data_IF_860717638212
#
_entry.id   IF_860717638212
#
_cell.length_a   1.000
_cell.length_b   1.000
_cell.length_c   1.000
_cell.angle_alpha   90.00
_cell.angle_beta   90.00
_cell.angle_gamma   90.00
#
_symmetry.space_group_name_H-M   'P 1'
#
loop_
_entity.id
_entity.type
_entity.pdbx_description
1 polymer ?
#
# COMPACT_ATOMS: atom_id res chain seq x y z
N UNK A 1 28.12 -17.82 -9.00
CA UNK A 1 28.11 -18.99 -8.18
C UNK A 1 27.75 -18.13 -6.74
N UNK A 2 28.75 -17.85 -5.98
CA UNK A 2 28.63 -17.62 -4.89
C UNK A 2 28.05 -15.95 -4.58
N UNK A 3 28.14 -14.98 -5.62
CA UNK A 3 27.12 -14.04 -5.61
C UNK A 3 25.83 -13.80 -5.37
N UNK A 4 25.28 -15.28 -6.14
CA UNK A 4 23.78 -15.72 -5.71
C UNK A 4 23.58 -16.38 -4.53
N UNK A 5 24.58 -16.97 -4.11
CA UNK A 5 24.44 -17.61 -2.63
C UNK A 5 24.29 -16.63 -1.81
N UNK A 6 24.82 -15.54 -1.54
CA UNK A 6 24.97 -14.41 -0.77
C UNK A 6 23.02 -13.93 -0.92
N UNK A 7 22.88 -13.27 -1.85
CA UNK A 7 21.86 -12.93 -2.54
C UNK A 7 20.51 -14.03 -1.85
N UNK A 8 20.87 -15.11 -1.73
CA UNK A 8 19.68 -16.01 -1.37
C UNK A 8 19.57 -16.41 0.38
N UNK A 9 20.91 -16.22 0.80
CA UNK A 9 21.33 -15.77 2.16
C UNK A 9 20.21 -14.85 3.29
N UNK A 10 20.71 -13.75 1.87
CA UNK A 10 19.78 -12.23 2.76
C UNK A 10 18.28 -12.24 2.37
N UNK A 11 17.94 -12.70 1.30
CA UNK A 11 16.56 -12.73 1.28
C UNK A 11 15.74 -13.77 1.95
N UNK A 12 16.44 -14.93 2.38
CA UNK A 12 16.30 -15.97 3.56
C UNK A 12 16.13 -15.20 5.21
N UNK A 13 16.93 -14.48 5.77
CA UNK A 13 17.43 -13.59 6.67
C UNK A 13 16.18 -12.74 6.85
N UNK A 14 16.08 -11.67 5.84
CA UNK A 14 14.97 -11.04 5.49
C UNK A 14 13.40 -11.64 5.65
N UNK A 15 13.21 -13.11 5.32
CA UNK A 15 11.60 -13.56 5.39
C UNK A 15 11.66 -14.22 6.96
N UNK A 16 12.91 -14.38 7.27
CA UNK A 16 12.82 -14.81 8.64
C UNK A 16 12.52 -13.78 9.53
N UNK A 17 13.32 -12.86 9.59
CA UNK A 17 12.68 -11.44 10.15
C UNK A 17 11.06 -10.86 10.34
N UNK A 18 10.83 -11.34 8.88
CA UNK A 18 9.67 -11.37 8.49
C UNK A 18 8.54 -11.61 9.14
N UNK A 19 8.52 -12.78 9.45
CA UNK A 19 7.97 -13.84 10.23
C UNK A 19 8.16 -13.62 11.93
N UNK A 20 9.02 -13.55 12.17
CA UNK A 20 9.41 -13.33 13.69
C UNK A 20 9.17 -12.03 14.02
N UNK A 21 9.34 -10.91 13.14
CA UNK A 21 8.70 -9.31 13.27
C UNK A 21 7.09 -9.60 13.52
N UNK A 22 6.28 -10.17 12.33
CA UNK A 22 4.67 -10.38 12.81
C UNK A 22 4.85 -11.23 14.20
N UNK A 23 5.42 -12.00 14.60
CA UNK A 23 4.87 -12.94 15.54
C UNK A 23 5.15 -11.52 16.99
N UNK A 24 6.26 -10.92 17.00
CA UNK A 24 6.69 -9.99 17.60
C UNK A 24 5.34 -8.77 17.77
N UNK A 25 5.05 -8.45 17.03
CA UNK A 25 4.51 -7.64 16.77
C UNK A 25 2.57 -7.91 17.18
N UNK A 26 2.32 -9.27 16.97
CA UNK A 26 1.28 -9.97 17.14
C UNK A 26 0.64 -9.70 19.00
N UNK A 27 1.74 -9.46 19.55
CA UNK A 27 2.39 -9.62 20.85
C UNK A 27 1.66 -8.13 21.52
N UNK A 28 1.44 -7.30 20.65
CA UNK A 28 1.36 -5.59 20.82
C UNK A 28 -0.10 -5.43 21.07
N UNK A 29 -1.10 -4.51 21.75
CA UNK A 29 -2.41 -4.19 22.07
C UNK A 29 -3.05 -4.00 20.49
N UNK A 30 -4.03 -4.57 20.11
CA UNK A 30 -4.80 -4.29 19.00
C UNK A 30 -5.18 -2.60 19.13
N UNK A 31 -5.63 -1.93 19.66
CA UNK A 31 -6.24 -0.65 20.52
C UNK A 31 -4.81 0.14 19.84
N UNK A 32 -3.48 -0.07 19.60
CA UNK A 32 -2.69 0.42 19.25
C UNK A 32 -2.98 1.18 17.74
N UNK A 33 -4.09 0.45 17.16
CA UNK A 33 -4.00 0.98 15.62
C UNK A 33 -5.45 1.04 15.47
N UNK A 34 -6.34 0.37 16.24
CA UNK A 34 -7.71 0.22 15.91
C UNK A 34 -8.40 1.17 16.75
N UNK A 35 -8.05 2.13 17.77
CA UNK A 35 -8.87 2.63 18.78
C UNK A 35 -8.93 3.82 17.39
N UNK A 36 -10.03 5.09 17.90
CA UNK A 36 -10.86 5.78 17.21
C UNK A 36 -11.10 6.60 18.73
N UNK A 37 -10.62 6.43 19.64
CA UNK A 37 -11.02 7.09 20.94
C UNK A 37 -9.30 7.50 21.51
N UNK A 38 -9.85 8.69 22.92
CA UNK A 38 -8.81 8.52 23.18
C UNK A 38 -8.74 7.80 24.76
N UNK A 39 -7.18 7.65 24.89
CA UNK A 39 -6.76 6.17 25.65
C UNK A 39 -5.19 6.17 25.73
N UNK A 40 -4.55 5.22 26.65
CA UNK A 40 -2.93 4.87 26.63
C UNK A 40 -2.92 3.80 26.34
N UNK A 41 -1.44 3.70 25.38
CA UNK A 41 -1.20 2.22 25.18
C UNK A 41 -0.24 2.10 25.96
N UNK A 42 -0.07 0.82 26.57
CA UNK A 42 1.23 0.51 27.65
C UNK A 42 1.96 -0.74 26.94
N UNK A 43 3.34 -0.74 26.04
CA UNK A 43 4.10 -1.88 25.93
C UNK A 43 5.54 -1.62 26.54
N UNK A 44 5.92 -2.90 26.83
CA UNK A 44 6.83 -3.56 27.27
C UNK A 44 7.97 -2.80 26.96
N UNK A 45 9.19 -2.77 27.51
CA UNK A 45 10.69 -2.01 26.65
C UNK A 45 11.44 -3.00 26.17
N UNK A 46 11.22 -4.37 27.12
CA UNK A 46 11.36 -5.97 26.05
C UNK A 46 10.75 -5.80 24.82
N UNK A 47 9.29 -5.81 24.48
CA UNK A 47 8.87 -5.78 23.31
C UNK A 47 9.99 -5.17 22.31
N UNK A 48 10.11 -3.98 22.61
CA UNK A 48 10.95 -3.11 21.59
C UNK A 48 11.94 -3.30 21.70
N UNK A 49 12.88 -3.77 22.69
CA UNK A 49 13.90 -4.52 22.34
C UNK A 49 14.33 -5.66 21.30
N UNK A 50 13.30 -6.49 22.05
CA UNK A 50 13.34 -7.83 20.87
C UNK A 50 12.86 -7.37 19.57
N UNK A 51 12.17 -6.86 19.25
CA UNK A 51 12.06 -6.61 18.11
C UNK A 51 13.46 -5.84 16.99
N UNK A 52 13.86 -5.10 17.89
CA UNK A 52 14.95 -4.04 17.68
C UNK A 52 16.11 -4.45 17.20
N UNK A 53 16.45 -5.37 17.93
CA UNK A 53 17.95 -6.33 17.67
C UNK A 53 17.42 -7.14 16.80
N UNK A 54 16.30 -7.77 16.05
CA UNK A 54 16.38 -9.06 15.46
C UNK A 54 16.46 -8.32 13.82
N UNK A 55 15.61 -7.02 13.51
CA UNK A 55 15.60 -5.33 12.44
C UNK A 55 17.23 -5.16 12.51
N UNK A 56 17.64 -5.34 13.74
CA UNK A 56 18.97 -4.40 13.65
C UNK A 56 20.00 -6.04 13.36
N UNK A 57 19.76 -7.58 13.17
CA UNK A 57 20.90 -8.14 13.41
C UNK A 57 20.64 -8.36 12.07
N UNK A 58 19.92 -8.33 11.14
CA UNK A 58 19.07 -8.29 9.56
C UNK A 58 20.31 -7.30 8.76
N UNK A 59 19.54 -5.65 9.44
CA UNK A 59 20.67 -4.94 8.88
C UNK A 59 21.89 -5.02 8.63
N UNK A 60 22.87 -5.49 10.29
CA UNK A 60 24.20 -5.71 10.16
C UNK A 60 24.51 -6.50 9.49
N UNK A 61 23.74 -8.02 9.23
CA UNK A 61 23.87 -9.17 8.38
C UNK A 61 23.65 -8.55 6.71
N UNK A 62 23.43 -7.83 6.38
CA UNK A 62 23.37 -6.87 5.06
C UNK A 62 24.53 -6.29 5.21
N UNK A 63 24.92 -5.24 5.79
CA UNK A 63 26.31 -4.69 6.04
C UNK A 63 27.83 -5.26 5.94
N UNK A 64 27.48 -6.29 6.63
CA UNK A 64 28.85 -7.41 6.80
C UNK A 64 29.29 -7.45 5.20
N UNK A 65 27.95 -7.99 4.05
CA UNK A 65 28.18 -8.45 2.89
C UNK A 65 28.51 -7.54 2.21
N UNK A 66 28.55 -6.05 2.33
CA UNK A 66 29.10 -5.02 1.39
C UNK A 66 28.36 -4.94 0.58
N UNK A 67 27.76 -3.50 -0.04
CA UNK A 67 27.28 -3.50 -1.53
C UNK A 67 27.77 -3.85 -2.56
N UNK A 68 26.24 -4.11 -3.09
CA UNK A 68 26.36 -4.75 -4.56
C UNK A 68 27.38 -3.79 -5.56
N UNK A 69 28.27 -4.49 -6.27
CA UNK A 69 29.55 -4.21 -6.60
C UNK A 69 29.48 -3.26 -7.69
N UNK A 70 29.61 -1.85 -7.25
CA UNK A 70 29.33 -0.70 -9.09
C UNK A 70 29.86 -0.78 -9.80
N UNK A 71 29.42 -1.24 -11.27
CA UNK A 71 29.67 -1.13 -12.47
C UNK A 71 28.61 -1.00 -13.48
N UNK A 72 28.49 -0.39 -14.15
CA UNK A 72 27.44 -0.46 -15.55
C UNK A 72 26.13 0.09 -15.22
N UNK A 73 24.93 -0.24 -15.82
CA UNK A 73 23.65 0.42 -15.87
C UNK A 73 23.08 0.66 -14.65
N UNK A 74 23.25 1.73 -14.18
CA UNK A 74 22.47 2.17 -12.84
C UNK A 74 21.14 0.75 -12.56
N UNK A 75 20.58 0.44 -11.16
CA UNK A 75 19.45 -0.30 -11.45
C UNK A 75 17.96 0.01 -11.46
N UNK A 76 18.21 1.57 -11.04
CA UNK A 76 17.42 2.23 -11.49
C UNK A 76 17.33 1.86 -13.13
N UNK A 77 17.70 1.91 -13.83
CA UNK A 77 17.52 2.33 -15.28
C UNK A 77 17.27 1.47 -15.95
N UNK A 78 18.43 -0.02 -15.22
CA UNK A 78 18.05 -1.22 -16.00
C UNK A 78 16.56 -1.71 -15.50
N UNK A 79 15.82 -1.46 -13.95
CA UNK A 79 14.60 -1.98 -14.04
C UNK A 79 13.61 -0.98 -14.90
N UNK A 80 13.50 0.56 -14.87
CA UNK A 80 12.68 1.19 -16.13
C UNK A 80 12.79 0.83 -17.52
N UNK A 81 13.93 -0.03 -18.05
CA UNK A 81 13.83 -0.37 -18.98
C UNK A 81 13.24 -1.51 -19.25
N UNK A 82 13.58 -2.55 -18.06
CA UNK A 82 12.69 -3.72 -17.93
C UNK A 82 11.40 -3.72 -18.10
N UNK A 83 10.83 -2.47 -17.09
CA UNK A 83 9.21 -2.23 -17.13
C UNK A 83 8.74 -1.54 -18.93
N UNK A 84 9.46 -1.16 -19.49
CA UNK A 84 9.23 -0.97 -20.82
C UNK A 84 8.53 -2.11 -21.46
N UNK A 85 9.83 -3.16 -21.18
CA UNK A 85 10.02 -4.64 -22.10
C UNK A 85 8.44 -5.11 -21.71
N UNK A 86 8.33 -5.21 -20.48
CA UNK A 86 6.85 -6.09 -19.75
C UNK A 86 5.42 -5.71 -20.32
N UNK A 87 5.74 -4.25 -19.98
CA UNK A 87 4.48 -3.05 -21.30
C UNK A 87 4.47 -3.76 -22.09
N UNK A 88 5.48 -3.80 -23.22
CA UNK A 88 5.15 -3.67 -24.32
C UNK A 88 5.33 -5.48 -25.12
N UNK A 89 5.78 -6.79 -23.60
CA UNK A 89 5.67 -7.57 -23.81
C UNK A 89 3.95 -7.95 -23.98
N UNK A 90 3.46 -7.39 -22.89
CA UNK A 90 1.62 -7.72 -22.57
C UNK A 90 1.00 -6.76 -23.58
N UNK A 91 1.41 -5.86 -24.80
CA UNK A 91 0.73 -4.80 -25.75
C UNK A 91 0.97 -5.83 -27.02
N UNK A 92 1.95 -6.72 -26.97
CA UNK A 92 2.31 -7.55 -28.43
C UNK A 92 2.03 -8.57 -28.04
N UNK A 93 1.63 -8.95 -26.57
CA UNK A 93 1.24 -10.65 -26.84
C UNK A 93 0.11 -10.83 -26.03
N UNK A 94 -0.90 -11.82 -25.77
CA UNK A 94 -1.47 -12.12 -24.81
C UNK A 94 -0.83 -13.65 -23.97
N UNK A 95 0.45 -13.75 -24.01
CA UNK A 95 0.93 -15.28 -23.88
C UNK A 95 1.56 -14.88 -22.45
N UNK A 96 0.75 -15.43 -21.51
CA UNK A 96 0.79 -15.93 -19.86
C UNK A 96 2.71 -16.08 -19.85
N UNK A 97 2.99 -16.80 -20.65
CA UNK A 97 4.39 -17.63 -20.59
C UNK A 97 5.77 -16.89 -20.23
N UNK A 98 5.49 -16.07 -21.67
CA UNK A 98 6.32 -15.23 -22.08
C UNK A 98 6.01 -14.19 -21.15
N UNK A 99 5.53 -13.65 -21.00
CA UNK A 99 4.64 -12.05 -19.49
C UNK A 99 5.17 -12.59 -18.41
N UNK A 100 5.42 -13.98 -18.10
CA UNK A 100 5.87 -14.34 -16.54
C UNK A 100 6.89 -14.38 -16.55
N UNK A 101 7.72 -14.87 -17.94
CA UNK A 101 9.38 -15.03 -18.15
C UNK A 101 10.30 -13.24 -18.05
N UNK A 102 9.20 -12.69 -18.71
CA UNK A 102 9.55 -11.44 -19.02
C UNK A 102 10.17 -10.48 -17.57
N UNK A 103 8.50 -10.24 -16.48
CA UNK A 103 8.70 -10.29 -15.28
C UNK A 103 9.61 -10.48 -14.29
N UNK A 104 9.68 -12.24 -14.43
CA UNK A 104 10.93 -12.49 -13.32
C UNK A 104 12.01 -11.87 -13.72
N UNK A 105 12.82 -11.85 -14.91
CA UNK A 105 13.58 -10.71 -15.19
C UNK A 105 14.10 -9.75 -13.91
N UNK A 106 13.05 -8.79 -13.45
CA UNK A 106 13.34 -7.61 -13.05
C UNK A 106 14.54 -8.12 -11.39
N UNK A 107 13.91 -9.64 -10.97
CA UNK A 107 14.78 -9.83 -9.90
C UNK A 107 16.41 -10.23 -10.34
N UNK A 108 16.44 -10.34 -11.39
CA UNK A 108 18.44 -10.45 -11.55
C UNK A 108 18.62 -8.84 -11.42
N UNK A 109 18.34 -7.68 -11.67
CA UNK A 109 18.82 -6.41 -11.57
C UNK A 109 18.33 -5.99 -10.02
N UNK A 110 17.48 -6.64 -9.32
CA UNK A 110 16.82 -5.88 -7.83
C UNK A 110 16.52 -7.32 -7.43
N UNK A 111 17.48 -8.08 -6.78
CA UNK A 111 17.30 -9.78 -6.17
C UNK A 111 16.47 -9.74 -4.75
N UNK A 112 16.50 -8.74 -4.17
CA UNK A 112 16.06 -8.05 -2.85
C UNK A 112 14.49 -7.77 -2.89
N UNK A 113 14.12 -7.37 -4.26
CA UNK A 113 12.40 -7.05 -4.68
C UNK A 113 11.76 -8.27 -4.77
N UNK A 114 12.24 -9.79 -4.83
CA UNK A 114 11.11 -10.77 -4.28
C UNK A 114 11.32 -10.75 -3.14
N UNK A 115 11.89 -10.86 -2.53
CA UNK A 115 11.57 -11.16 -0.90
C UNK A 115 10.62 -10.18 -0.33
N UNK A 116 10.68 -8.66 -0.85
CA UNK A 116 9.78 -7.68 -0.53
C UNK A 116 8.49 -7.90 -1.40
N UNK A 117 8.48 -8.59 -2.91
CA UNK A 117 7.28 -8.58 -3.39
C UNK A 117 6.16 -9.76 -2.79
N UNK A 118 7.35 -10.43 -2.16
CA UNK A 118 6.65 -11.46 -1.82
C UNK A 118 6.01 -10.87 0.12
N UNK A 119 6.63 -10.54 0.76
CA UNK A 119 5.86 -10.12 1.68
C UNK A 119 4.43 -8.90 1.77
N UNK A 120 5.27 -7.78 0.87
CA UNK A 120 4.15 -7.22 0.32
C UNK A 120 2.95 -7.70 0.15
N UNK A 121 2.97 -8.55 -0.91
CA UNK A 121 2.32 -9.87 -1.20
C UNK A 121 1.14 -10.42 -0.26
N UNK A 122 1.53 -11.24 1.12
CA UNK A 122 1.54 -11.78 2.00
C UNK A 122 0.09 -10.60 2.63
N UNK A 123 1.00 -9.59 3.16
CA UNK A 123 -0.18 -8.38 3.37
C UNK A 123 -1.44 -7.98 2.46
N UNK A 124 -0.86 -8.01 1.69
CA UNK A 124 -2.48 -7.28 1.16
C UNK A 124 -3.46 -8.76 1.01
N UNK A 125 -2.99 -9.88 0.28
CA UNK A 125 -3.42 -10.94 0.53
C UNK A 125 -4.73 -11.21 1.56
N UNK A 126 -3.67 -11.01 2.97
CA UNK A 126 -4.56 -11.39 4.00
C UNK A 126 -5.22 -9.92 4.21
N UNK A 127 -4.84 -9.03 4.27
CA UNK A 127 -5.84 -7.94 4.70
C UNK A 127 -6.89 -7.08 3.54
N UNK A 128 -6.34 -7.84 2.50
CA UNK A 128 -7.76 -7.16 1.42
C UNK A 128 -8.33 -7.79 -0.01
N UNK A 129 -7.45 -8.70 -0.36
CA UNK A 129 -7.95 -9.77 -0.97
C UNK A 129 -8.62 -10.89 -0.90
N UNK A 130 -8.42 -12.00 0.51
CA UNK A 130 -9.03 -12.46 1.19
C UNK A 130 -9.92 -12.74 0.94
N UNK A 131 -10.87 -11.44 1.22
CA UNK A 131 -12.53 -10.69 1.74
C UNK A 131 -12.95 -11.29 0.16
N UNK A 132 -12.03 -10.38 -0.70
CA UNK A 132 -12.59 -10.49 -2.43
C UNK A 132 -12.71 -12.09 -2.72
N UNK A 133 -11.48 -12.46 -2.51
CA UNK A 133 -11.71 -13.93 -3.22
C UNK A 133 -12.84 -15.13 -2.49
N UNK A 134 -12.80 -14.67 -1.28
CA UNK A 134 -14.28 -15.20 -0.55
C UNK A 134 -15.73 -14.92 -0.88
N UNK A 135 -15.58 -13.79 -1.43
CA UNK A 135 -17.00 -12.70 -1.37
C UNK A 135 -17.65 -13.47 -3.32
N UNK A 136 -16.12 -13.18 -3.72
CA UNK A 136 -15.69 -14.08 -4.75
C UNK A 136 -16.89 -15.21 -5.43
N UNK A 137 -16.16 -16.54 -4.23
CA UNK A 137 -16.40 -17.67 -4.91
C UNK A 137 -17.92 -17.96 -4.42
N UNK A 138 -18.29 -16.91 -2.78
CA UNK A 138 -19.69 -16.76 -2.28
C UNK A 138 -21.07 -16.16 -3.65
N UNK A 139 -20.58 -15.52 -3.69
CA UNK A 139 -22.02 -14.86 -5.26
C UNK A 139 -21.85 -15.35 -6.54
N UNK A 140 -20.43 -16.26 -6.60
CA UNK A 140 -20.74 -16.88 -7.78
C UNK A 140 -21.61 -17.94 -7.93
N UNK A 141 -22.00 -18.54 -6.87
CA UNK A 141 -23.19 -19.57 -6.65
C UNK A 141 -24.58 -18.66 -6.95
N UNK A 142 -24.46 -17.37 -6.75
CA UNK A 142 -26.16 -16.49 -7.54
C UNK A 142 -26.05 -16.16 -9.22
N UNK A 143 -26.52 -16.58 -9.91
CA UNK A 143 -27.14 -16.26 -11.02
C UNK A 143 -27.23 -14.86 -11.06
N UNK A 144 -25.77 -14.24 -11.75
CA UNK A 144 -25.86 -12.60 -11.82
C UNK A 144 -26.30 -12.31 -13.51
N UNK A 145 -27.19 -11.71 -13.37
CA UNK A 145 -27.84 -11.08 -14.87
C UNK A 145 -26.28 -11.16 -15.88
N UNK A 146 -26.47 -11.39 -17.11
CA UNK A 146 -25.53 -11.37 -17.88
C UNK A 146 -25.52 -9.59 -18.71
N UNK A 147 -26.50 -8.92 -18.46
CA UNK A 147 -26.55 -7.54 -18.82
C UNK A 147 -25.48 -6.51 -18.41
N UNK A 148 -25.10 -7.45 -17.19
CA UNK A 148 -24.00 -6.33 -16.09
C UNK A 148 -22.73 -7.02 -16.51
N UNK A 149 -22.44 -7.72 -17.33
CA UNK A 149 -21.34 -8.45 -17.86
C UNK A 149 -20.44 -7.16 -19.04
N UNK A 150 -19.15 -7.01 -18.90
CA UNK A 150 -18.85 -5.90 -19.40
C UNK A 150 -17.48 -6.65 -20.36
N UNK A 151 -16.89 -7.14 -21.53
CA UNK A 151 -16.00 -7.45 -22.00
C UNK A 151 -14.42 -6.35 -21.35
N UNK A 152 -13.64 -7.06 -21.21
CA UNK A 152 -12.05 -6.41 -20.94
C UNK A 152 -11.62 -6.22 -22.62
N UNK A 153 -12.56 -4.79 -22.92
CA UNK A 153 -11.54 -4.22 -24.07
C UNK A 153 -10.94 -3.36 -23.97
N UNK A 154 -10.17 -2.39 -25.16
CA UNK A 154 -9.65 -1.60 -25.35
C UNK A 154 -10.73 -0.16 -24.79
N UNK A 155 -12.19 -0.18 -24.99
CA UNK A 155 -12.80 0.90 -24.40
C UNK A 155 -12.81 0.72 -22.91
N UNK A 156 -12.90 -0.32 -22.28
CA UNK A 156 -12.59 -0.45 -20.77
C UNK A 156 -11.81 -0.31 -20.25
N UNK A 157 -10.32 -0.61 -20.70
CA UNK A 157 -9.28 -0.44 -20.26
C UNK A 157 -9.01 1.17 -20.32
N UNK A 158 -9.28 2.37 -21.38
CA UNK A 158 -9.27 3.57 -21.63
C UNK A 158 -10.28 4.19 -20.27
N UNK A 159 -11.20 3.96 -20.16
CA UNK A 159 -12.16 4.32 -19.09
C UNK A 159 -11.19 3.86 -17.62
N UNK A 160 -11.45 2.97 -17.22
CA UNK A 160 -10.57 3.12 -16.26
C UNK A 160 -9.30 3.58 -15.97
N UNK A 161 -8.00 3.67 -16.93
CA UNK A 161 -6.95 4.26 -16.86
C UNK A 161 -7.42 5.77 -16.87
N UNK A 162 -8.33 6.41 -17.84
CA UNK A 162 -8.56 8.22 -17.43
C UNK A 162 -9.66 8.21 -16.32
N UNK A 163 -10.13 7.32 -15.25
CA UNK A 163 -11.03 7.42 -13.82
C UNK A 163 -9.79 7.28 -13.06
N UNK A 164 -8.54 6.65 -13.15
CA UNK A 164 -7.52 6.93 -11.94
C UNK A 164 -7.06 8.01 -12.54
N UNK A 165 -6.70 8.73 -13.49
CA UNK A 165 -6.10 9.75 -13.98
C UNK A 165 -6.80 10.95 -13.44
N UNK A 166 -8.03 10.98 -14.02
CA UNK A 166 -8.87 12.13 -13.58
C UNK A 166 -8.89 12.21 -12.20
N UNK A 167 -9.16 10.76 -10.97
CA UNK A 167 -8.54 11.62 -10.33
C UNK A 167 -8.09 11.75 -9.33
N UNK A 168 -6.48 11.12 -9.60
CA UNK A 168 -5.14 11.50 -9.32
C UNK A 168 -5.27 13.26 -9.51
N UNK A 169 -5.42 13.81 -10.93
CA UNK A 169 -5.31 15.15 -11.26
C UNK A 169 -6.29 15.90 -10.00
N UNK A 170 -7.36 15.31 -9.64
CA UNK A 170 -8.58 16.11 -8.87
C UNK A 170 -7.76 15.86 -7.25
N UNK A 171 -6.92 14.78 -6.75
CA UNK A 171 -6.36 15.01 -5.11
C UNK A 171 -5.04 16.08 -5.58
N UNK A 172 -4.05 16.19 -6.70
CA UNK A 172 -3.03 16.94 -7.23
C UNK A 172 -3.43 17.92 -7.28
N UNK A 173 -4.46 18.90 -7.57
CA UNK A 173 -4.77 20.22 -7.30
C UNK A 173 -5.39 20.90 -7.17
N UNK A 174 -6.68 19.83 -6.58
CA UNK A 174 -8.23 20.12 -6.04
C UNK A 174 -8.91 19.80 -4.43
N UNK A 175 -8.18 18.45 -4.35
CA UNK A 175 -8.67 18.00 -3.05
C UNK A 175 -7.44 17.10 -2.27
N UNK A 176 -7.85 17.91 -0.84
CA UNK A 176 -6.73 17.09 0.17
C UNK A 176 -7.94 17.00 1.66
N UNK A 177 -8.05 15.99 2.04
CA UNK A 177 -8.76 15.61 2.84
C UNK A 177 -9.00 17.09 4.20
N UNK A 178 -7.54 17.96 4.41
CA UNK A 178 -7.68 18.10 5.37
C UNK A 178 -6.97 20.01 5.15
N UNK A 179 -7.11 20.19 3.80
CA UNK A 179 -6.55 21.44 3.47
C UNK A 179 -6.32 21.25 2.00
N UNK A 180 -5.75 22.55 1.21
CA UNK A 180 -5.54 22.40 -0.18
C UNK A 180 -4.38 21.95 -0.60
N UNK A 181 -4.11 21.42 -1.48
CA UNK A 181 -2.38 20.87 -2.15
C UNK A 181 -1.89 21.93 -2.39
N UNK A 182 -0.32 21.58 -2.03
CA UNK A 182 0.69 22.17 -2.14
C UNK A 182 1.06 22.01 -3.22
N UNK A 183 0.95 23.54 -4.23
CA UNK A 183 1.28 23.62 -6.03
C UNK A 183 2.67 23.30 -5.98
N UNK A 184 2.99 22.06 -6.88
CA UNK A 184 4.48 22.32 -7.48
C UNK A 184 4.86 23.34 -8.59
N UNK A 185 6.08 23.56 -8.68
CA UNK A 185 6.35 23.83 -10.30
C UNK A 185 5.81 22.94 -11.13
N UNK A 186 5.50 23.74 -13.00
CA UNK A 186 5.42 23.14 -13.41
C UNK A 186 6.02 21.83 -14.15
N UNK A 187 7.41 22.11 -13.83
CA UNK A 187 8.18 21.20 -14.46
C UNK A 187 8.46 19.82 -13.35
N UNK A 188 8.72 19.99 -12.23
CA UNK A 188 8.44 19.05 -11.12
C UNK A 188 7.27 18.15 -11.04
N UNK A 189 5.64 18.89 -11.35
CA UNK A 189 4.78 18.62 -11.48
C UNK A 189 4.63 17.52 -12.90
N UNK A 190 5.01 17.91 -13.92
CA UNK A 190 5.14 16.92 -15.26
C UNK A 190 6.07 15.80 -15.15
N UNK A 191 7.30 15.80 -14.13
CA UNK A 191 7.74 14.89 -14.01
C UNK A 191 7.19 13.81 -12.85
N UNK A 192 6.50 14.20 -11.70
CA UNK A 192 5.16 13.47 -11.25
C UNK A 192 4.17 12.39 -11.69
N UNK A 193 4.05 13.54 -13.05
CA UNK A 193 2.91 12.73 -13.66
C UNK A 193 3.51 11.61 -14.44
N UNK A 194 4.30 12.45 -15.17
CA UNK A 194 5.11 10.74 -16.11
C UNK A 194 5.85 10.18 -15.45
N UNK A 195 6.14 10.51 -14.78
CA UNK A 195 7.45 9.14 -13.75
C UNK A 195 6.46 8.28 -12.92
N UNK A 196 5.93 8.85 -12.05
CA UNK A 196 4.45 8.71 -11.49
C UNK A 196 3.67 7.62 -11.76
N UNK A 197 3.42 8.20 -13.12
CA UNK A 197 2.06 7.50 -13.60
C UNK A 197 2.97 6.14 -14.58
N UNK A 198 3.64 6.51 -14.79
CA UNK A 198 4.91 5.27 -15.19
C UNK A 198 4.71 4.22 -14.27
N UNK A 199 5.53 4.30 -13.03
CA UNK A 199 5.90 3.33 -12.14
C UNK A 199 4.92 3.32 -11.11
N UNK A 200 3.55 3.64 -11.27
CA UNK A 200 2.17 3.41 -10.27
C UNK A 200 1.49 3.12 -10.70
N UNK A 201 0.67 3.70 -11.68
CA UNK A 201 -0.33 3.35 -12.96
C UNK A 201 0.04 2.13 -13.99
N UNK A 202 1.41 2.00 -15.02
CA UNK A 202 1.16 1.07 -15.38
C UNK A 202 0.48 -0.51 -14.54
N UNK A 203 0.55 -0.64 -13.67
CA UNK A 203 0.52 -1.83 -13.02
C UNK A 203 -1.50 -2.22 -13.63
N UNK A 204 -2.60 -1.40 -13.73
CA UNK A 204 -3.98 -1.44 -14.39
C UNK A 204 -3.52 -1.86 -15.02
N UNK A 205 -3.06 -1.01 -16.23
CA UNK A 205 -2.45 -1.35 -17.60
C UNK A 205 -2.49 -2.90 -17.57
N UNK A 206 -1.42 -3.59 -17.04
CA UNK A 206 -0.90 -4.49 -17.34
C UNK A 206 -2.05 -5.60 -16.83
N UNK A 207 -2.89 -5.51 -15.80
CA UNK A 207 -3.55 -6.50 -15.55
C UNK A 207 -4.31 -6.46 -16.76
N UNK A 208 -5.25 -5.43 -16.97
CA UNK A 208 -6.30 -5.26 -18.19
C UNK A 208 -6.04 -5.75 -19.41
N UNK A 209 -4.84 -5.67 -19.64
CA UNK A 209 -3.85 -6.13 -21.37
C UNK A 209 -4.31 -7.56 -20.98
N UNK A 210 -3.74 -7.72 -19.64
CA UNK A 210 -2.99 -9.51 -19.89
C UNK A 210 -4.78 -10.30 -19.43
N UNK A 211 -5.45 -9.60 -19.04
CA UNK A 211 -7.08 -9.87 -19.40
C UNK A 211 -7.70 -10.13 -20.32
N UNK A 212 -7.74 -8.93 -21.35
CA UNK A 212 -8.05 -8.53 -22.39
C UNK A 212 -9.33 -9.97 -23.01
N UNK A 213 -10.43 -9.53 -23.31
CA UNK A 213 -11.10 -10.58 -24.02
C UNK A 213 -12.13 -11.73 -22.87
N UNK A 214 -11.59 -11.25 -21.64
CA UNK A 214 -12.15 -11.60 -20.31
C UNK A 214 -13.49 -11.08 -20.13
N UNK A 215 -14.57 -11.43 -19.51
CA UNK A 215 -15.43 -10.86 -19.10
C UNK A 215 -15.70 -11.04 -17.86
N UNK A 216 -16.19 -9.53 -17.18
CA UNK A 216 -16.25 -9.15 -16.07
C UNK A 216 -17.91 -8.88 -15.48
N UNK A 217 -18.42 -9.74 -14.65
CA UNK A 217 -19.76 -9.25 -14.64
C UNK A 217 -19.63 -7.48 -13.06
N UNK A 218 -20.22 -6.52 -13.98
CA UNK A 218 -20.19 -5.68 -12.92
C UNK A 218 -21.33 -5.59 -11.63
N UNK A 219 -22.36 -6.44 -11.84
CA UNK A 219 -23.07 -6.89 -10.97
C UNK A 219 -22.43 -7.31 -9.53
N UNK A 220 -21.42 -8.04 -9.64
CA UNK A 220 -20.86 -8.51 -8.45
C UNK A 220 -20.10 -7.46 -7.38
N UNK A 221 -19.55 -6.21 -8.35
CA UNK A 221 -18.58 -5.18 -7.53
C UNK A 221 -19.86 -4.59 -7.24
N UNK A 222 -21.00 -4.49 -7.67
CA UNK A 222 -22.06 -3.69 -6.90
C UNK A 222 -22.44 -4.22 -5.55
N UNK A 223 -23.05 -6.00 -5.79
CA UNK A 223 -23.60 -6.36 -4.67
C UNK A 223 -22.54 -6.70 -3.63
N UNK A 224 -20.64 -7.12 -3.66
CA UNK A 224 -20.12 -6.73 -2.52
C UNK A 224 -20.17 -5.68 -1.93
N UNK A 225 -20.14 -4.31 -3.16
CA UNK A 225 -20.25 -3.37 -2.62
C UNK A 225 -20.89 -2.70 -1.50
N UNK A 226 -21.99 -2.91 -1.50
CA UNK A 226 -23.64 -2.67 -0.83
C UNK A 226 -23.91 -3.90 0.27
N UNK A 227 -23.52 -5.10 0.12
CA UNK A 227 -23.65 -5.87 0.72
C UNK A 227 -22.17 -6.05 2.01
N UNK A 228 -21.35 -5.71 1.61
CA UNK A 228 -20.30 -5.45 2.77
C UNK A 228 -19.74 -6.61 3.57
N UNK A 229 -19.56 -7.49 1.95
CA UNK A 229 -19.03 -9.20 2.25
C UNK A 229 -17.65 -8.84 2.20
N UNK A 230 -16.84 -8.77 1.17
CA UNK A 230 -15.43 -8.44 1.51
C UNK A 230 -15.33 -7.66 2.42
N UNK A 231 -15.72 -6.61 2.73
CA UNK A 231 -15.02 -5.85 3.93
C UNK A 231 -15.39 -6.56 5.23
N UNK A 232 -16.00 -7.21 5.63
CA UNK A 232 -16.44 -8.45 6.49
C UNK A 232 -15.32 -8.75 6.93
N UNK A 233 -15.01 -9.85 5.95
CA UNK A 233 -14.19 -10.63 5.70
C UNK A 233 -12.85 -10.17 6.34
N UNK A 234 -12.31 -9.30 5.76
CA UNK A 234 -11.30 -8.41 5.74
C UNK A 234 -11.10 -7.71 7.36
N UNK A 235 -12.02 -6.88 7.42
CA UNK A 235 -11.96 -6.17 8.97
C UNK A 235 -11.76 -7.73 9.80
N UNK A 236 -12.57 -8.80 10.00
CA UNK A 236 -12.21 -10.17 10.83
C UNK A 236 -11.14 -10.52 10.41
N UNK A 237 -9.94 -10.60 9.45
CA UNK A 237 -8.46 -10.85 9.32
C UNK A 237 -7.50 -9.81 9.89
N UNK A 238 -7.87 -8.31 9.72
CA UNK A 238 -7.39 -7.45 10.10
C UNK A 238 -7.53 -7.43 12.05
N UNK A 239 -8.68 -8.22 12.48
CA UNK A 239 -8.79 -8.20 13.97
C UNK A 239 -8.02 -9.11 14.78
N UNK A 240 -7.99 -10.43 13.71
CA UNK A 240 -8.11 -11.91 14.42
C UNK A 240 -6.51 -11.84 13.98
N UNK A 241 -5.63 -11.82 12.91
CA UNK A 241 -4.42 -12.37 12.51
C UNK A 241 -3.36 -11.10 12.28
N UNK A 242 -3.46 -10.41 11.97
CA UNK A 242 -2.46 -9.02 11.86
C UNK A 242 -3.15 -7.61 11.31
N UNK A 243 -3.02 -7.11 12.03
CA UNK A 243 -3.48 -5.41 11.90
C UNK A 243 -2.74 -5.44 10.47
N UNK A 244 -3.11 -4.63 9.45
CA UNK A 244 -2.48 -3.55 8.17
C UNK A 244 -1.69 -2.77 8.81
N UNK A 245 -1.80 -2.21 9.72
CA UNK A 245 -0.88 -0.60 10.44
C UNK A 245 0.39 -1.82 10.84
N UNK A 246 0.61 -2.98 11.50
CA UNK A 246 1.27 -3.74 12.29
C UNK A 246 1.94 -4.14 10.82
N UNK A 247 1.39 -5.21 9.52
CA UNK A 247 2.45 -5.74 8.62
C UNK A 247 2.71 -3.98 7.94
N UNK A 248 1.90 -3.00 7.98
CA UNK A 248 3.05 -2.02 6.78
C UNK A 248 4.03 -2.02 7.49
N UNK A 249 3.83 -1.49 8.90
CA UNK A 249 5.17 -0.63 9.52
C UNK A 249 6.23 -1.61 9.25
N UNK A 250 6.38 -3.07 9.49
CA UNK A 250 6.97 -3.86 9.69
C UNK A 250 7.84 -4.13 8.24
N UNK A 251 6.68 -4.31 7.19
CA UNK A 251 7.57 -4.30 5.66
C UNK A 251 8.26 -3.03 5.32
N UNK A 252 7.58 -2.20 5.36
CA UNK A 252 7.90 -0.63 5.05
C UNK A 252 9.29 -0.70 5.78
N UNK A 253 9.65 -0.86 7.24
CA UNK A 253 10.54 -0.91 7.67
C UNK A 253 11.80 -1.92 7.27
N UNK A 254 11.92 -3.01 6.71
CA UNK A 254 12.27 -3.93 6.01
C UNK A 254 12.43 -3.84 4.41
N UNK A 255 11.65 -2.86 3.97
CA UNK A 255 11.89 -2.44 2.80
C UNK A 255 13.35 -1.18 2.68
N UNK A 256 12.69 -0.63 3.80
CA UNK A 256 14.11 0.35 3.80
C UNK A 256 15.63 0.43 4.71
N UNK A 257 16.05 -1.26 4.72
CA UNK A 257 16.87 -2.11 4.91
C UNK A 257 18.00 -1.85 4.06
N UNK A 258 19.75 -1.24 4.47
CA UNK A 258 20.62 -0.67 4.21
C UNK A 258 20.76 -2.40 3.11
N UNK A 259 20.68 -1.97 1.53
CA UNK A 259 21.14 -2.62 0.60
C UNK A 259 19.49 -3.21 -0.15
N UNK A 260 19.02 -3.21 0.63
CA UNK A 260 17.23 -3.52 0.04
C UNK A 260 16.61 -2.37 -0.52
N UNK A 261 16.52 -1.39 0.61
CA UNK A 261 15.92 0.08 -0.16
C UNK A 261 16.58 -0.01 -1.43
N UNK A 262 17.43 0.07 -1.82
CA UNK A 262 18.22 0.09 -3.40
C UNK A 262 17.51 -0.79 -4.28
N UNK A 263 17.04 -2.14 -3.88
CA UNK A 263 16.51 -2.39 -4.98
C UNK A 263 14.66 -2.76 -4.72
N UNK A 264 14.30 -2.75 -4.10
CA UNK A 264 12.71 -2.51 -3.47
C UNK A 264 12.12 -1.41 -3.74
N UNK A 265 12.52 -0.80 -2.36
CA UNK A 265 11.59 1.27 -2.03
C UNK A 265 12.04 2.16 -2.95
N UNK A 266 13.19 1.90 -3.09
CA UNK A 266 13.69 3.16 -3.60
C UNK A 266 12.91 3.76 -4.61
N UNK A 267 12.51 3.15 -5.51
CA UNK A 267 11.88 3.23 -7.15
C UNK A 267 10.78 4.45 -6.44
N UNK A 268 9.78 3.99 -5.41
CA UNK A 268 8.77 4.73 -4.99
C UNK A 268 9.57 5.72 -4.34
N UNK A 269 10.34 6.07 -3.48
CA UNK A 269 11.23 7.43 -3.53
C UNK A 269 11.67 8.19 -4.29
N UNK A 270 11.93 7.85 -5.47
CA UNK A 270 12.73 8.27 -6.85
C UNK A 270 12.78 9.60 -6.89
N UNK A 271 11.61 10.28 -6.90
CA UNK A 271 10.63 11.33 -6.85
C UNK A 271 10.96 12.31 -5.52
N UNK A 272 11.91 13.14 -5.62
CA UNK A 272 11.26 14.02 -4.16
C UNK A 272 10.64 14.59 -4.15
N UNK A 273 9.45 14.22 -2.99
CA UNK A 273 8.12 14.86 -2.59
C UNK A 273 7.40 13.50 -2.76
N UNK A 274 6.02 13.49 -2.05
CA UNK A 274 4.79 13.11 -1.94
C UNK A 274 4.04 13.72 -3.17
N UNK A 275 3.15 13.54 -4.29
CA UNK A 275 2.21 13.68 -4.96
C UNK A 275 1.18 12.08 -5.33
N UNK A 276 -0.24 12.50 -5.34
CA UNK A 276 -1.14 11.41 -5.66
C UNK A 276 -0.57 11.00 -7.19
N UNK A 277 0.13 11.36 -7.93
CA UNK A 277 0.40 10.81 -9.09
C UNK A 277 1.69 9.50 -8.66
N UNK A 278 1.98 9.45 -7.70
CA UNK A 278 2.63 8.35 -7.36
C UNK A 278 2.13 7.82 -6.21
N UNK A 279 1.37 7.70 -5.98
CA UNK A 279 0.34 6.89 -5.41
C UNK A 279 0.08 5.37 -6.13
N UNK A 280 0.74 4.57 -5.53
CA UNK A 280 0.31 2.97 -6.13
C UNK A 280 -1.17 2.90 -5.52
N UNK A 281 -1.92 1.51 -6.24
CA UNK A 281 -3.68 1.33 -6.09
C UNK A 281 -3.06 0.18 -4.53
N UNK A 282 -2.06 -0.43 -4.78
CA UNK A 282 -1.58 -1.26 -3.23
C UNK A 282 -0.62 -1.28 -1.93
N UNK A 283 -0.56 0.60 -1.92
CA UNK A 283 -0.16 1.04 -0.81
C UNK A 283 1.53 1.77 -1.47
N UNK A 284 1.87 2.03 -1.88
CA UNK A 284 3.40 2.86 -1.96
C UNK A 284 4.40 1.79 -2.80
N UNK A 285 4.22 0.99 -3.47
CA UNK A 285 5.04 -0.03 -3.91
C UNK A 285 5.64 0.15 -5.02
N UNK A 286 6.79 -0.13 -5.15
CA UNK A 286 7.64 0.99 -6.95
C UNK A 286 7.13 -0.92 -7.80
N UNK A 287 7.62 -0.78 -8.75
CA UNK A 287 7.38 -1.99 -10.35
C UNK A 287 8.06 -3.70 -9.75
N UNK A 288 9.11 -3.51 -9.49
CA UNK A 288 9.65 -4.70 -8.63
C UNK A 288 9.46 -5.21 -7.63
N UNK A 289 8.19 -4.69 -7.48
CA UNK A 289 7.75 -5.13 -5.70
C UNK A 289 6.35 -5.31 -6.09
N UNK A 290 5.75 -4.84 -7.15
CA UNK A 290 4.47 -5.56 -7.48
C UNK A 290 4.13 -6.65 -8.05
N UNK A 291 4.68 -7.59 -8.35
CA UNK A 291 4.94 -8.81 -9.16
C UNK A 291 4.14 -9.51 -8.71
N UNK A 292 3.96 -9.76 -7.51
CA UNK A 292 2.94 -11.01 -6.63
C UNK A 292 1.86 -10.87 -6.80
N UNK A 293 1.27 -9.37 -6.41
CA UNK A 293 -0.13 -8.59 -6.69
C UNK A 293 -0.73 -8.70 -8.32
N UNK A 294 0.57 -8.89 -9.30
CA UNK A 294 0.04 -8.30 -10.46
C UNK A 294 -0.59 -9.93 -10.82
N UNK A 295 0.58 -10.86 -10.59
CA UNK A 295 0.20 -12.19 -10.98
C UNK A 295 -1.52 -12.66 -10.29
N UNK A 296 -1.71 -12.06 -8.82
CA UNK A 296 -3.16 -12.84 -8.33
C UNK A 296 -3.70 -12.23 -8.92
N UNK A 297 -4.15 -10.92 -9.38
CA UNK A 297 -4.85 -10.32 -10.09
C UNK A 297 -5.20 -10.29 -11.55
N UNK A 298 -4.22 -10.89 -12.19
CA UNK A 298 -4.23 -11.85 -13.43
C UNK A 298 -5.12 -12.95 -13.08
N UNK A 299 -4.32 -13.47 -11.60
CA UNK A 299 -5.12 -15.26 -12.00
C UNK A 299 -6.68 -15.07 -11.69
N UNK A 300 -6.64 -14.23 -10.78
CA UNK A 300 -8.36 -14.09 -10.41
C UNK A 300 -9.42 -13.89 -11.62
N UNK A 301 -8.96 -13.04 -12.63
CA UNK A 301 -9.69 -12.95 -13.86
C UNK A 301 -9.15 -13.83 -14.97
N UNK A 302 -8.38 -14.38 -15.01
CA UNK A 302 -8.18 -15.40 -16.60
C UNK A 302 -8.47 -16.87 -15.85
N UNK A 303 -8.31 -17.49 -14.43
CA UNK A 303 -8.61 -18.38 -13.97
C UNK A 303 -9.81 -18.17 -13.20
N UNK A 304 -10.32 -17.72 -12.17
CA UNK A 304 -11.62 -17.85 -11.71
C UNK A 304 -12.86 -16.72 -12.11
N UNK A 305 -12.28 -16.21 -13.06
CA UNK A 305 -13.40 -15.03 -13.55
C UNK A 305 -13.96 -14.35 -12.61
N UNK A 306 -13.21 -13.46 -11.60
CA UNK A 306 -13.98 -12.74 -10.74
C UNK A 306 -12.85 -11.52 -11.29
N UNK A 307 -13.91 -10.41 -11.41
CA UNK A 307 -13.38 -9.16 -10.99
C UNK A 307 -11.42 -8.63 -10.40
N UNK A 308 -10.76 -7.92 -11.09
CA UNK A 308 -9.29 -7.70 -10.24
C UNK A 308 -9.87 -7.20 -9.04
N UNK A 309 -8.85 -7.20 -7.91
CA UNK A 309 -8.91 -6.93 -6.38
C UNK A 309 -9.25 -5.26 -6.56
N UNK A 310 -8.43 -4.85 -7.50
CA UNK A 310 -8.14 -3.45 -7.47
C UNK A 310 -9.46 -2.39 -7.83
N UNK A 311 -10.41 -3.20 -8.60
CA UNK A 311 -11.71 -2.68 -9.15
C UNK A 311 -12.99 -2.91 -7.47
N UNK A 312 -12.93 -3.15 -6.27
CA UNK A 312 -13.61 -3.56 -5.13
C UNK A 312 -13.66 -2.15 -4.94
N UNK A 313 -15.09 -1.91 -4.34
CA UNK A 313 -15.33 -0.74 -3.45
C UNK A 313 -14.30 -0.29 -2.40
N UNK A 314 -13.77 -1.46 -1.62
CA UNK A 314 -13.10 -1.61 -0.67
C UNK A 314 -11.55 -1.07 -0.92
N UNK A 315 -11.05 -1.45 -1.77
CA UNK A 315 -9.70 -1.27 -2.97
C UNK A 315 -9.78 0.23 -3.30
N UNK A 316 -10.71 0.46 -4.47
CA UNK A 316 -11.26 1.90 -4.84
C UNK A 316 -10.48 3.05 -3.92
N UNK A 317 -11.23 2.93 -2.34
CA UNK A 317 -11.68 3.76 -1.92
C UNK A 317 -9.73 3.93 -0.39
N UNK A 318 -9.59 2.65 -0.41
CA UNK A 318 -7.71 2.39 -0.32
C UNK A 318 -7.09 3.40 -1.14
N UNK A 319 -7.20 3.09 -2.01
CA UNK A 319 -6.36 3.88 -3.19
C UNK A 319 -6.47 5.46 -3.72
N UNK A 320 -7.70 6.20 -3.21
CA UNK A 320 -8.19 7.42 -3.05
C UNK A 320 -7.91 7.92 -1.79
N UNK A 321 -7.61 7.16 -0.64
CA UNK A 321 -7.52 7.52 0.53
C UNK A 321 -5.36 7.64 0.57
N UNK A 322 -5.05 6.55 -0.24
CA UNK A 322 -3.61 6.71 -0.45
C UNK A 322 -3.45 8.13 -1.23
N UNK A 323 -3.95 8.38 -2.53
CA UNK A 323 -3.65 10.10 -3.41
C UNK A 323 -4.01 10.57 -2.67
N UNK A 324 -4.66 10.85 -1.36
CA UNK A 324 -4.56 11.97 -0.52
C UNK A 324 -3.22 11.82 0.37
N UNK A 325 -3.46 10.69 1.04
CA UNK A 325 -1.92 10.64 1.82
C UNK A 325 -0.45 10.97 1.42
N UNK A 326 -0.71 10.74 -0.09
CA UNK A 326 1.00 11.46 -0.58
C UNK A 326 0.99 12.54 -1.06
N UNK A 327 -0.35 13.44 -0.98
CA UNK A 327 -0.25 14.96 -1.22
C UNK A 327 0.36 15.91 -0.52
N UNK A 328 1.05 16.53 -0.36
CA UNK A 328 1.70 17.67 0.84
C UNK A 328 0.50 18.91 0.88
N UNK A 329 0.46 19.55 1.83
CA UNK A 329 -0.30 20.20 2.22
C UNK A 329 -0.48 21.79 2.71
N UNK A 330 -0.81 22.64 2.41
CA UNK A 330 -0.36 24.16 2.61
C UNK A 330 -1.03 24.50 3.87
N UNK A 331 0.04 25.76 4.88
CA UNK A 331 -0.66 25.88 5.95
C UNK A 331 -1.77 26.63 6.08
N UNK A 332 -2.48 27.03 7.19
CA UNK A 332 -2.22 26.16 8.99
C UNK A 332 -2.52 24.44 8.79
N UNK A 333 -2.85 24.15 7.51
CA UNK A 333 -3.32 22.95 7.86
C UNK A 333 -2.36 22.00 7.70
N UNK A 334 -0.86 22.39 8.01
CA UNK A 334 -0.20 21.20 8.27
C UNK A 334 0.01 20.66 9.92
N UNK A 335 -1.31 19.75 9.87
CA UNK A 335 -0.50 18.37 10.45
C UNK A 335 0.14 17.78 10.00
N UNK A 336 1.06 17.19 11.22
CA UNK A 336 2.44 16.52 10.48
C UNK A 336 2.54 15.75 9.37
N UNK A 337 3.15 16.33 8.70
CA UNK A 337 2.92 15.59 7.16
C UNK A 337 3.37 14.38 7.38
N UNK A 338 3.22 13.22 8.05
CA UNK A 338 3.75 12.07 8.47
C UNK A 338 4.78 11.52 7.62
N UNK A 339 3.41 10.95 6.57
CA UNK A 339 3.96 10.12 5.39
C UNK A 339 4.76 10.94 4.98
N UNK A 340 4.24 11.73 4.35
CA UNK A 340 5.30 12.83 3.30
C UNK A 340 6.26 13.22 3.74
N UNK A 341 6.79 13.26 5.07
CA UNK A 341 7.96 13.15 5.57
C UNK A 341 9.11 11.87 5.67
N UNK A 342 8.20 11.09 5.27
CA UNK A 342 8.54 9.69 5.25
C UNK A 342 9.63 9.93 3.66
N UNK A 343 8.96 10.44 2.97
CA UNK A 343 9.38 10.26 1.49
C UNK A 343 10.81 11.38 1.53
N UNK A 344 11.08 11.71 2.49
CA UNK A 344 12.17 13.14 2.64
C UNK A 344 13.13 12.21 3.93
N UNK A 345 13.33 11.49 4.44
CA UNK A 345 14.10 10.84 5.71
C UNK A 345 14.30 9.72 5.20
N UNK A 346 13.46 8.92 4.68
CA UNK A 346 13.47 7.20 3.98
C UNK A 346 13.32 6.43 5.27
N UNK A 347 14.35 6.71 6.51
CA UNK A 347 14.37 5.81 7.33
C UNK A 347 13.87 5.95 8.45
N UNK A 348 12.67 7.09 8.34
CA UNK A 348 12.00 7.63 9.75
C UNK A 348 10.36 7.43 8.94
N UNK A 349 9.53 7.58 9.79
CA UNK A 349 8.24 7.46 10.15
C UNK A 349 7.52 6.22 8.78
N UNK A 350 7.73 5.23 9.46
CA UNK A 350 7.55 4.03 8.74
C UNK A 350 5.84 3.54 8.68
N UNK A 351 5.69 3.76 9.64
CA UNK A 351 4.16 4.10 9.90
C UNK A 351 3.24 4.69 8.74
N UNK A 352 2.16 4.59 7.93
CA UNK A 352 1.13 4.96 7.04
C UNK A 352 0.77 6.43 7.40
N UNK A 353 -0.48 6.23 8.33
CA UNK A 353 -1.07 7.17 9.27
C UNK A 353 -1.04 7.38 10.43
N UNK A 354 -0.14 6.73 11.32
CA UNK A 354 -0.33 6.50 12.89
C UNK A 354 1.03 6.45 13.18
N UNK A 355 1.64 7.47 14.21
CA UNK A 355 2.80 7.33 14.63
C UNK A 355 3.38 6.63 16.09
N UNK A 356 1.98 5.58 16.33
CA UNK A 356 2.39 4.83 17.45
C UNK A 356 3.41 3.70 17.26
N UNK A 357 3.59 2.82 16.34
CA UNK A 357 4.74 1.76 16.39
C UNK A 357 6.20 2.85 16.17
N UNK A 358 6.19 3.84 15.53
CA UNK A 358 7.55 4.27 15.60
C UNK A 358 7.52 5.34 16.37
N UNK A 359 6.92 5.79 17.38
CA UNK A 359 7.20 6.20 18.94
C UNK A 359 7.85 5.13 19.51
N UNK A 360 7.49 3.79 19.36
CA UNK A 360 7.35 2.85 20.41
C UNK A 360 8.83 2.23 19.96
N UNK A 361 8.82 2.21 18.90
CA UNK A 361 10.50 1.84 18.38
C UNK A 361 11.63 2.74 17.58
N UNK A 362 11.14 3.96 18.12
CA UNK A 362 11.99 5.34 18.21
C UNK A 362 12.40 5.53 16.41
N UNK A 363 11.97 4.85 15.55
CA UNK A 363 11.57 5.34 13.84
C UNK A 363 10.96 6.65 13.75
N UNK A 364 10.63 6.95 14.49
CA UNK A 364 9.25 8.51 14.06
C UNK A 364 10.94 9.76 13.78
N UNK A 365 10.90 10.64 12.91
CA UNK A 365 10.98 11.78 12.85
C UNK A 365 11.92 12.56 13.69
N UNK A 366 12.68 13.23 14.02
CA UNK A 366 13.27 13.82 15.10
C UNK A 366 12.49 14.90 15.19
N UNK A 367 11.63 15.22 16.39
CA UNK A 367 10.99 17.14 16.25
C UNK A 367 11.61 17.58 17.79
N UNK A 368 11.18 18.69 18.01
CA UNK A 368 11.65 19.45 19.29
C UNK A 368 10.00 19.31 20.06
N UNK A 369 9.18 18.87 18.95
CA UNK A 369 7.83 19.25 20.07
C UNK A 369 7.50 17.69 20.66
N UNK A 370 7.30 17.84 21.54
CA UNK A 370 6.99 17.02 23.31
C UNK A 370 5.76 15.67 23.04
N UNK A 371 5.24 16.10 21.71
CA UNK A 371 4.13 15.37 21.26
C UNK A 371 4.15 15.38 19.42
N UNK A 372 3.42 14.69 18.87
CA UNK A 372 3.01 14.82 17.25
C UNK A 372 1.65 14.70 17.07
N UNK A 373 0.97 15.70 16.27
CA UNK A 373 -0.12 15.76 16.11
C UNK A 373 0.12 14.83 14.18
N UNK A 374 -1.04 13.97 14.44
CA UNK A 374 -1.10 13.39 12.73
C UNK A 374 -2.03 12.67 13.05
N UNK A 375 -3.13 12.72 11.48
CA UNK A 375 -4.63 12.62 11.39
C UNK A 375 -5.72 13.19 12.43
N UNK A 376 -6.05 14.26 13.01
CA UNK A 376 -7.01 14.38 14.20
C UNK A 376 -6.57 14.20 15.55
N UNK A 377 -5.46 13.74 15.63
CA UNK A 377 -5.02 12.56 17.09
C UNK A 377 -3.66 13.77 17.51
N UNK A 378 -3.40 13.69 18.72
CA UNK A 378 -2.27 14.12 19.71
C UNK A 378 -1.52 13.02 20.09
N UNK A 379 -0.56 12.92 20.27
CA UNK A 379 0.52 11.21 20.83
C UNK A 379 1.51 11.77 21.38
N UNK A 380 1.63 11.82 22.65
CA UNK A 380 2.30 11.66 23.59
C UNK A 380 3.12 10.50 23.76
N UNK A 381 4.48 10.27 24.08
CA UNK A 381 5.05 9.43 24.10
C UNK A 381 5.43 9.76 25.90
N UNK A 382 5.65 8.75 26.58
CA UNK A 382 6.36 8.68 28.25
C UNK A 382 7.14 7.48 28.41
N UNK A 383 7.69 7.14 29.09
CA UNK A 383 8.56 6.24 29.04
C UNK A 383 9.02 5.52 30.57
N UNK A 384 8.55 4.66 31.51
CA UNK A 384 9.05 4.18 32.76
C UNK A 384 10.38 3.46 32.59
N UNK A 385 10.86 2.85 33.53
CA UNK A 385 12.06 1.87 33.50
C UNK A 385 11.69 0.45 33.22
N UNK A 386 10.37 0.17 32.87
CA UNK A 386 9.66 -0.90 32.03
C UNK A 386 8.58 -0.87 31.17
N UNK A 387 8.09 0.51 30.61
CA UNK A 387 7.22 0.48 29.84
C UNK A 387 7.33 1.73 29.14
N UNK A 388 6.65 1.79 27.90
CA UNK A 388 6.62 2.55 26.45
C UNK A 388 5.09 2.64 27.01
N UNK A 389 4.57 4.22 27.22
CA UNK A 389 3.24 4.42 27.30
C UNK A 389 2.95 5.72 25.86
N UNK A 390 2.16 5.63 24.71
CA UNK A 390 1.69 6.25 24.15
C UNK A 390 0.11 6.77 24.46
N UNK A 391 0.09 8.34 25.04
CA UNK A 391 -1.40 8.74 25.08
C UNK A 391 -1.59 9.30 23.54
N UNK A 392 -3.04 8.89 23.64
CA UNK A 392 -3.54 9.39 21.91
C UNK A 392 -4.62 10.49 22.63
N UNK A 393 -4.58 11.51 22.22
CA UNK A 393 -6.09 12.32 22.36
C UNK A 393 -6.57 12.85 21.02
N UNK A 394 -7.46 12.41 20.83
CA UNK A 394 -8.75 12.44 19.47
C UNK A 394 -9.01 13.63 19.82
N UNK A 395 -8.39 14.31 18.81
CA UNK A 395 -8.86 15.91 18.59
C UNK A 395 -9.74 16.53 17.60
N UNK A 396 -9.91 16.04 16.49
CA UNK A 396 -10.86 15.64 15.49
C UNK A 396 -11.45 14.29 15.13
N UNK A 397 -12.57 13.54 15.02
CA UNK A 397 -12.73 11.98 14.64
C UNK A 397 -13.04 12.64 13.04
N UNK A 398 -13.05 13.27 12.49
CA UNK A 398 -13.58 13.45 11.28
C UNK A 398 -11.98 12.97 10.07
N UNK A 399 -10.79 13.58 10.47
CA UNK A 399 -9.86 13.77 10.03
C UNK A 399 -9.17 11.93 10.33
N UNK A 400 -9.31 11.79 11.64
CA UNK A 400 -8.80 10.25 11.82
C UNK A 400 -9.68 9.17 11.59
N UNK A 401 -10.79 9.36 10.69
CA UNK A 401 -11.50 8.11 10.19
C UNK A 401 -11.61 8.73 8.41
N UNK A 402 -10.90 9.82 8.41
CA UNK A 402 -10.93 10.10 6.53
C UNK A 402 -9.21 9.38 6.41
N UNK A 403 -8.37 8.97 7.50
CA UNK A 403 -7.01 8.33 7.67
C UNK A 403 -7.07 7.08 7.91
N UNK A 404 -8.40 6.88 8.44
CA UNK A 404 -8.98 5.31 8.53
C UNK A 404 -10.21 4.58 7.97
N UNK A 405 -10.48 4.92 6.47
CA UNK A 405 -11.18 4.01 5.99
C UNK A 405 -13.01 4.18 6.16
N UNK A 406 -13.27 5.42 6.58
CA UNK A 406 -14.68 6.20 6.24
C UNK A 406 -14.70 7.46 5.72
N UNK A 407 -15.13 7.72 4.37
CA UNK A 407 -15.88 8.65 4.20
C UNK A 407 -16.99 9.76 4.19
N UNK A 408 -17.34 10.73 5.27
CA UNK A 408 -18.56 11.13 5.37
C UNK A 408 -19.53 11.34 4.53
N UNK A 409 -18.68 11.84 3.42
CA UNK A 409 -19.38 12.20 1.93
C UNK A 409 -20.54 11.36 1.05
N UNK A 410 -20.02 9.80 1.34
CA UNK A 410 -21.29 8.47 0.76
C UNK A 410 -22.05 8.25 2.08
N UNK A 411 -22.09 8.56 3.23
CA UNK A 411 -23.07 8.20 4.16
C UNK A 411 -24.50 9.27 3.76
N UNK A 412 -23.84 10.50 3.33
CA UNK A 412 -25.38 10.69 3.44
C UNK A 412 -26.73 10.68 2.09
N UNK A 413 -26.01 9.90 0.88
CA UNK A 413 -26.45 9.38 -0.12
C UNK A 413 -27.21 8.06 0.13
N UNK A 414 -26.25 7.39 0.79
CA UNK A 414 -26.27 5.95 1.30
C UNK A 414 -28.07 5.85 2.27
N UNK A 415 -28.34 7.13 3.23
CA UNK A 415 -28.98 7.01 4.24
C UNK A 415 -29.74 7.62 3.89
N UNK A 416 -30.12 8.56 2.89
CA UNK A 416 -30.69 9.09 2.32
C UNK A 416 -31.59 8.85 1.43
N UNK A 417 -30.73 7.81 0.46
CA UNK A 417 -31.38 6.63 -0.31
C UNK A 417 -32.47 4.97 0.86
N UNK A 418 -31.89 4.98 1.77
CA UNK A 418 -32.03 3.96 2.73
C UNK A 418 -33.23 4.86 3.15
N UNK A 419 -33.53 5.85 3.12
CA UNK A 419 -34.71 6.94 3.88
C UNK A 419 -35.86 6.37 3.02
N UNK A 420 -35.55 6.76 1.81
CA UNK A 420 -36.01 6.82 0.88
C UNK A 420 -37.00 5.94 0.35
N UNK A 421 -35.95 4.78 0.43
CA UNK A 421 -37.06 3.50 -0.05
C UNK A 421 -37.48 2.51 1.14
N UNK A 422 -37.23 3.25 2.19
CA UNK A 422 -38.29 2.90 3.79
C UNK A 422 -39.77 3.41 3.54
N UNK A 423 -39.84 4.79 3.05
CA UNK A 423 -40.69 5.29 2.93
C UNK A 423 -41.68 5.45 2.12
N UNK A 424 -41.25 4.00 0.77
CA UNK A 424 -41.92 3.82 -0.20
C UNK A 424 -42.93 2.21 0.58
N UNK A 425 -42.78 1.73 1.58
CA UNK A 425 -43.54 0.77 2.09
C UNK A 425 -44.66 1.19 3.11
#
# INVERSE_FOLDING_TARGET
>A
MERFIRYLEVNFAILCCFFSGIQTLGKLPHELWSSTESGVVVVSKKLREEYSEKVEAVAQAIRQRGPPPKGGLSTHSLLVMHRLLWIGTALASSDMRLFIAVGLLQFVAAPYSLVCSFMLFLMHFCTMCLGHLASGLALSVIPLPHCFSVEIGGTLIGIVLLLDFAATAYYAFWACSDGLPRKLPLRETLYHMIYGTFQAKAYILLVLVMCRGQRLNLAWLALDAVAGISPLINNFMQRTVLSWESLFYHIHRMEHLPGVYEHAHRLHHYLPDGTAWDAHVHSGAGFPEEWFYLMHDIFLVRVLGLPPPFMTYRLLKYQLGNKDGHQRRVEPYQVEQYHQDHHLFHRKNFGFNRPCLDMIFDTYKPTTKKHLQVNGAIYLKEETSENIMIHIKVVDRKLLFQSSQRPAAWQKPLRELMNFLWHFH
#
